data_IF_095215573561
#
_entry.id   IF_095215573561
#
_cell.length_a   1.000
_cell.length_b   1.000
_cell.length_c   1.000
_cell.angle_alpha   90.00
_cell.angle_beta   90.00
_cell.angle_gamma   90.00
#
_symmetry.space_group_name_H-M   'P 1'
#
loop_
_entity.id
_entity.type
_entity.pdbx_description
1 polymer ?
#
# COMPACT_ATOMS: atom_id res chain seq x y z
N UNK A 1 -2.79 25.63 0.63
CA UNK A 1 -3.09 24.06 -0.21
C UNK A 1 -2.18 22.85 0.70
N UNK A 2 -2.90 22.41 1.07
CA UNK A 2 -2.82 20.82 2.02
C UNK A 2 -2.03 20.06 1.56
N UNK A 3 -1.69 19.02 2.45
CA UNK A 3 -1.09 17.91 1.77
C UNK A 3 -1.93 16.55 1.32
N UNK A 4 -3.09 17.17 1.52
CA UNK A 4 -4.27 15.96 1.52
C UNK A 4 -4.61 16.77 0.13
N UNK A 5 -5.23 17.81 -0.22
CA UNK A 5 -5.51 18.60 -1.14
C UNK A 5 -4.37 18.48 -2.65
N UNK A 6 -3.10 18.51 -2.21
CA UNK A 6 -1.87 18.14 -2.97
C UNK A 6 -2.35 16.68 -3.30
N UNK A 7 -2.34 15.65 -2.60
CA UNK A 7 -2.56 14.40 -3.30
C UNK A 7 -3.87 14.12 -3.97
N UNK A 8 -4.48 14.81 -3.88
CA UNK A 8 -6.43 14.90 -4.73
C UNK A 8 -5.72 15.25 -5.68
N UNK A 9 -4.77 16.54 -6.03
CA UNK A 9 -4.63 16.77 -7.69
C UNK A 9 -3.87 16.19 -8.39
N UNK A 10 -2.70 15.45 -7.35
CA UNK A 10 -2.16 14.15 -8.02
C UNK A 10 -2.37 13.38 -8.53
N UNK A 11 -3.97 12.53 -7.70
CA UNK A 11 -4.87 11.50 -8.01
C UNK A 11 -5.78 11.79 -9.08
N UNK A 12 -6.02 13.27 -9.53
CA UNK A 12 -6.78 13.83 -10.72
C UNK A 12 -6.21 13.91 -12.23
N UNK A 13 -4.48 13.81 -11.71
CA UNK A 13 -3.76 14.03 -12.99
C UNK A 13 -3.10 12.55 -12.87
N UNK A 14 -3.57 11.99 -13.91
CA UNK A 14 -3.26 10.52 -14.32
C UNK A 14 -1.53 10.64 -14.58
N UNK A 15 -1.03 11.76 -15.10
CA UNK A 15 0.74 11.75 -15.36
C UNK A 15 1.31 12.19 -14.12
N UNK A 16 0.98 12.23 -13.10
CA UNK A 16 1.77 12.15 -11.88
C UNK A 16 2.03 11.10 -11.18
N UNK A 17 3.29 11.50 -11.33
CA UNK A 17 4.22 10.04 -10.20
C UNK A 17 4.31 10.56 -9.01
N UNK A 18 4.56 11.30 -8.40
CA UNK A 18 4.82 12.01 -7.15
C UNK A 18 4.41 13.44 -6.62
N UNK A 19 4.05 13.61 -5.27
CA UNK A 19 3.80 14.85 -5.02
C UNK A 19 4.19 14.92 -3.31
N UNK A 20 4.72 15.94 -2.43
CA UNK A 20 5.84 16.62 -1.43
C UNK A 20 4.75 17.91 -1.23
N UNK A 21 5.35 18.33 0.16
CA UNK A 21 5.31 19.78 0.23
C UNK A 21 6.11 20.75 -0.16
N UNK A 22 5.97 21.57 -0.37
CA UNK A 22 6.50 22.59 -1.38
C UNK A 22 7.75 23.54 0.05
N UNK A 23 7.38 23.76 1.29
CA UNK A 23 7.94 24.24 1.91
C UNK A 23 7.60 23.20 3.36
N UNK A 24 8.54 22.88 4.12
CA UNK A 24 9.08 21.98 5.07
C UNK A 24 8.60 22.45 6.07
N UNK A 25 8.88 23.78 6.46
CA UNK A 25 8.61 24.03 8.12
C UNK A 25 7.16 23.81 8.78
N UNK A 26 7.04 24.16 10.03
CA UNK A 26 6.08 24.51 10.75
C UNK A 26 4.75 23.21 10.02
N UNK A 27 5.37 21.83 10.21
CA UNK A 27 4.68 21.02 9.76
C UNK A 27 4.14 20.85 8.21
N UNK A 28 4.88 21.69 7.54
CA UNK A 28 4.79 21.72 5.97
C UNK A 28 3.44 22.12 5.42
N UNK A 29 4.13 23.12 3.66
CA UNK A 29 2.66 23.79 3.24
C UNK A 29 3.08 23.70 1.57
N UNK A 30 2.07 24.23 0.77
CA UNK A 30 2.13 23.75 0.03
C UNK A 30 1.84 22.73 -1.04
N UNK A 31 2.66 22.43 -1.97
CA UNK A 31 2.52 21.14 -2.62
C UNK A 31 3.39 21.69 -4.37
N UNK A 32 4.13 20.57 -4.25
CA UNK A 32 4.99 20.32 -5.55
C UNK A 32 4.59 18.90 -6.37
N UNK A 33 4.06 18.93 -7.58
CA UNK A 33 4.13 17.86 -8.35
C UNK A 33 5.04 16.92 -9.38
N UNK A 34 5.57 15.66 -9.49
CA UNK A 34 6.44 15.56 -10.67
C UNK A 34 5.82 14.47 -11.23
N UNK A 35 6.06 14.51 -12.70
CA UNK A 35 5.66 14.28 -13.68
C UNK A 35 6.42 13.19 -14.26
N UNK A 36 6.45 12.06 -14.87
CA UNK A 36 7.03 11.52 -15.51
C UNK A 36 8.24 10.86 -14.25
N UNK A 37 9.88 9.79 -15.02
CA UNK A 37 10.59 9.25 -14.12
C UNK A 37 11.01 10.52 -13.08
N UNK A 38 10.81 9.67 -11.42
CA UNK A 38 11.90 10.62 -10.46
C UNK A 38 13.37 9.96 -11.29
N UNK A 39 14.08 10.51 -11.21
CA UNK A 39 15.54 10.46 -11.84
C UNK A 39 16.46 10.70 -10.09
N UNK A 40 17.55 10.72 -9.71
CA UNK A 40 18.29 11.14 -8.90
C UNK A 40 18.08 11.79 -7.46
N UNK A 41 17.05 10.69 -7.42
CA UNK A 41 16.61 10.68 -5.63
C UNK A 41 17.34 9.51 -4.68
N UNK A 42 17.95 10.25 -3.99
CA UNK A 42 18.40 10.06 -2.27
C UNK A 42 17.65 9.70 -1.23
N UNK A 43 17.96 8.45 -0.39
CA UNK A 43 17.27 8.62 1.03
C UNK A 43 18.33 8.84 1.57
N UNK A 44 18.22 9.69 2.68
CA UNK A 44 19.41 10.45 3.78
C UNK A 44 18.70 10.56 4.83
N UNK A 45 19.52 9.95 5.70
CA UNK A 45 19.43 10.09 7.03
C UNK A 45 18.91 10.96 8.02
N UNK A 46 18.30 11.06 8.64
CA UNK A 46 17.82 12.67 9.53
C UNK A 46 16.79 13.13 8.96
N UNK A 47 16.60 13.51 7.54
CA UNK A 47 16.00 14.42 6.84
C UNK A 47 13.96 14.20 7.02
N UNK A 48 13.36 15.25 7.55
CA UNK A 48 11.56 15.60 7.46
C UNK A 48 11.12 15.58 6.44
N UNK A 49 12.04 15.81 5.17
CA UNK A 49 11.38 15.53 4.14
C UNK A 49 10.62 14.80 3.26
N UNK A 50 9.37 14.69 3.32
CA UNK A 50 8.53 13.39 2.82
C UNK A 50 7.98 13.81 1.41
N UNK A 51 8.52 12.60 0.69
CA UNK A 51 8.36 12.48 -1.08
C UNK A 51 7.15 11.71 -1.41
N UNK A 52 6.01 11.46 -1.43
CA UNK A 52 4.66 10.07 -1.75
C UNK A 52 4.77 9.97 -3.50
N UNK A 53 4.96 9.04 -3.46
CA UNK A 53 5.18 8.31 -4.64
C UNK A 53 3.85 7.99 -5.21
N UNK A 54 3.64 7.68 -6.37
CA UNK A 54 1.94 7.06 -6.68
C UNK A 54 2.28 5.90 -6.71
N UNK A 55 1.90 4.97 -6.44
CA UNK A 55 2.10 3.38 -7.36
C UNK A 55 0.50 2.59 -7.75
N UNK A 56 1.23 1.48 -8.21
CA UNK A 56 -0.34 0.75 -8.44
C UNK A 56 -0.76 0.24 -7.49
N UNK A 57 -2.00 -0.12 -7.48
CA UNK A 57 -2.71 -0.74 -6.37
C UNK A 57 -2.23 -2.62 -6.48
N UNK A 58 -1.51 -2.79 -5.63
CA UNK A 58 -1.21 -4.82 -5.73
C UNK A 58 -2.58 -5.23 -6.17
N UNK A 59 -2.63 -6.14 -7.51
CA UNK A 59 -3.66 -6.76 -7.10
C UNK A 59 -3.67 -7.83 -6.66
N UNK A 60 -4.97 -7.84 -5.56
CA UNK A 60 -5.17 -9.21 -4.86
C UNK A 60 -5.32 -10.32 -5.24
N UNK A 61 -4.11 -11.42 -5.80
CA UNK A 61 -3.90 -12.21 -5.65
C UNK A 61 -4.77 -13.12 -4.74
N UNK A 62 -5.95 -12.92 -4.74
CA UNK A 62 -7.08 -13.96 -4.42
C UNK A 62 -6.85 -15.53 -4.42
N UNK A 63 -5.73 -15.95 -3.37
CA UNK A 63 -5.56 -17.66 -3.63
C UNK A 63 -6.11 -18.42 -2.46
N UNK A 64 -7.47 -18.92 -2.78
CA UNK A 64 -7.77 -19.85 -2.60
C UNK A 64 -7.87 -20.76 -1.01
N UNK A 65 -7.40 -19.78 0.14
CA UNK A 65 -7.42 -20.59 1.23
C UNK A 65 -8.60 -20.96 2.27
N UNK A 66 -9.68 -20.66 1.64
CA UNK A 66 -10.88 -21.02 1.92
C UNK A 66 -11.16 -23.08 2.13
N UNK A 67 -10.43 -22.87 0.76
CA UNK A 67 -10.22 -24.08 0.48
C UNK A 67 -9.25 -25.30 1.34
N UNK A 68 -8.47 -25.26 1.49
CA UNK A 68 -7.75 -25.72 2.18
C UNK A 68 -8.15 -25.92 4.06
N UNK A 69 -8.92 -24.66 4.40
CA UNK A 69 -9.39 -25.03 5.87
C UNK A 69 -10.51 -26.31 5.80
N UNK A 70 -11.21 -26.07 4.90
CA UNK A 70 -12.55 -26.89 4.80
C UNK A 70 -11.97 -28.45 4.97
N UNK A 71 -10.64 -28.71 3.65
CA UNK A 71 -10.08 -30.28 3.71
C UNK A 71 -9.58 -30.56 4.78
N UNK A 72 -9.09 -29.81 5.93
CA UNK A 72 -8.39 -30.06 6.54
C UNK A 72 -9.53 -30.48 8.00
N UNK A 73 -10.59 -29.81 7.92
CA UNK A 73 -11.25 -29.70 9.65
C UNK A 73 -12.36 -30.89 8.94
N UNK A 74 -12.45 -31.29 7.70
CA UNK A 74 -13.53 -32.45 7.51
C UNK A 74 -12.51 -33.69 7.66
N UNK A 75 -11.41 -33.83 7.31
CA UNK A 75 -10.60 -34.62 7.75
C UNK A 75 -9.98 -35.10 9.15
N UNK A 76 -9.62 -34.22 9.90
CA UNK A 76 -9.74 -34.51 11.42
C UNK A 76 -11.40 -35.06 12.26
N UNK A 77 -12.30 -34.29 11.82
CA UNK A 77 -13.75 -34.42 12.09
C UNK A 77 -13.71 -35.96 11.83
N UNK A 78 -13.51 -36.58 10.86
CA UNK A 78 -13.43 -38.45 9.66
C UNK A 78 -13.01 -38.81 11.19
N UNK A 79 -11.91 -38.72 11.23
CA UNK A 79 -10.49 -39.32 12.32
C UNK A 79 -11.33 -39.44 13.71
N UNK A 80 -11.29 -38.54 14.25
CA UNK A 80 -11.79 -38.46 15.46
C UNK A 80 -13.08 -39.32 15.27
N UNK A 81 -14.32 -39.02 14.74
CA UNK A 81 -14.88 -40.14 14.70
C UNK A 81 -14.72 -41.33 14.56
N UNK A 82 -13.74 -41.88 13.75
CA UNK A 82 -13.72 -43.20 13.89
C UNK A 82 -12.49 -43.80 14.90
N UNK A 83 -11.98 -42.99 15.64
CA UNK A 83 -11.61 -43.64 16.77
C UNK A 83 -12.42 -43.31 18.52
N UNK A 84 -13.20 -42.64 18.11
CA UNK A 84 -14.59 -42.38 19.08
C UNK A 84 -15.52 -43.98 19.21
N UNK A 85 -15.48 -44.44 17.96
CA UNK A 85 -16.26 -45.40 17.58
C UNK A 85 -15.76 -46.73 17.51
N UNK A 86 -14.48 -46.59 17.75
CA UNK A 86 -13.54 -48.52 17.67
C UNK A 86 -13.04 -48.49 19.15
#
# INVERSE_FOLDING_TARGET
MTLEECKAKCWENCSCNAYANSDIRDGGSGCVMWFGDLIDIRQVPFDDQHLYIRLASPETANGNKTKLIAVTVTSVLAVVMLLTVS
#
